data_IF_002702713846
#
_entry.id   IF_002702713846
#
_cell.length_a   1.000
_cell.length_b   1.000
_cell.length_c   1.000
_cell.angle_alpha   90.00
_cell.angle_beta   90.00
_cell.angle_gamma   90.00
#
_symmetry.space_group_name_H-M   'P 1'
#
loop_
_entity.id
_entity.type
_entity.pdbx_description
1 polymer ?
#
# COMPACT_ATOMS: atom_id res chain seq x y z
N UNK A 1 16.27 -4.75 -15.59
CA UNK A 1 16.53 -4.31 -14.52
C UNK A 1 15.58 -5.53 -13.40
N UNK A 2 15.94 -5.64 -12.08
CA UNK A 2 14.72 -6.86 -11.79
C UNK A 2 13.81 -5.83 -10.55
N UNK A 3 12.82 -6.49 -11.07
CA UNK A 3 11.21 -6.67 -10.22
C UNK A 3 11.45 -6.75 -8.31
N UNK A 4 12.75 -5.95 -8.22
CA UNK A 4 12.21 -5.82 -6.31
C UNK A 4 11.20 -6.21 -6.33
N UNK A 5 10.69 -7.33 -5.37
CA UNK A 5 9.43 -7.74 -5.10
C UNK A 5 9.28 -6.79 -3.77
N UNK A 6 8.38 -6.20 -3.48
CA UNK A 6 8.42 -5.42 -2.32
C UNK A 6 8.27 -6.67 -1.20
N UNK A 7 8.65 -7.16 -0.33
CA UNK A 7 9.19 -7.83 0.53
C UNK A 7 8.11 -7.16 1.67
N UNK A 8 6.87 -7.95 2.02
CA UNK A 8 6.43 -7.16 3.02
C UNK A 8 6.62 -6.44 4.01
N UNK A 9 6.35 -4.91 3.89
CA UNK A 9 6.88 -3.35 4.36
C UNK A 9 5.53 -3.90 5.44
N UNK A 10 6.32 -3.68 6.61
CA UNK A 10 5.40 -3.75 7.88
C UNK A 10 5.10 -2.18 8.40
N UNK A 11 4.22 -1.57 8.66
CA UNK A 11 3.39 -0.44 9.06
C UNK A 11 4.89 0.18 9.91
N UNK A 12 5.49 -0.55 10.99
CA UNK A 12 6.45 -0.44 11.74
C UNK A 12 7.89 0.74 10.96
N UNK A 13 8.33 0.26 9.34
CA UNK A 13 8.95 0.46 9.00
C UNK A 13 8.97 1.52 8.18
N UNK A 14 7.48 2.61 8.27
CA UNK A 14 7.26 3.50 7.41
C UNK A 14 7.04 4.63 8.50
N UNK A 15 6.69 4.18 10.15
CA UNK A 15 6.42 5.45 10.46
C UNK A 15 7.53 6.19 11.00
N UNK A 16 7.53 7.64 11.13
CA UNK A 16 8.57 8.57 11.07
C UNK A 16 9.32 9.07 9.84
N UNK A 17 9.28 8.12 8.79
CA UNK A 17 9.54 8.48 7.63
C UNK A 17 9.41 9.73 6.70
N UNK A 18 10.61 10.58 5.98
CA UNK A 18 10.11 11.65 4.69
C UNK A 18 9.14 10.95 3.55
N UNK A 19 8.77 11.91 3.02
CA UNK A 19 8.08 11.63 1.60
C UNK A 19 8.67 10.99 0.77
N UNK A 20 10.25 11.64 0.76
CA UNK A 20 11.64 10.75 -0.11
C UNK A 20 11.72 9.39 -0.16
N UNK A 21 11.93 9.06 1.10
CA UNK A 21 12.31 7.85 1.79
C UNK A 21 10.43 7.23 1.52
N UNK A 22 9.89 7.53 1.78
CA UNK A 22 8.24 6.80 1.12
C UNK A 22 8.42 6.23 -0.23
N UNK A 23 8.51 7.56 -1.28
CA UNK A 23 9.04 7.65 -2.60
C UNK A 23 9.81 6.07 -3.18
N UNK A 24 11.14 6.29 -2.16
CA UNK A 24 12.15 4.97 -2.19
C UNK A 24 11.70 4.10 -2.01
N UNK A 25 10.45 3.77 -0.97
CA UNK A 25 10.65 2.46 -0.68
C UNK A 25 9.07 1.84 -1.06
N UNK A 26 8.20 2.69 -1.82
CA UNK A 26 6.99 2.05 -2.36
C UNK A 26 7.17 2.54 -3.47
N UNK A 27 7.62 3.57 -4.26
CA UNK A 27 7.40 4.11 -5.43
C UNK A 27 6.29 5.18 -6.05
N UNK A 28 6.42 6.62 -6.30
CA UNK A 28 6.20 7.75 -6.12
C UNK A 28 5.10 7.32 -7.27
N UNK A 29 5.23 6.07 -8.43
CA UNK A 29 4.46 6.20 -9.47
C UNK A 29 3.27 5.06 -9.20
N UNK A 30 3.77 4.15 -7.88
CA UNK A 30 2.97 3.07 -7.30
C UNK A 30 1.66 3.90 -6.55
N UNK A 31 1.65 5.02 -6.09
CA UNK A 31 0.25 5.58 -5.67
C UNK A 31 -0.72 6.06 -6.58
N UNK A 32 -1.62 5.38 -6.22
CA UNK A 32 -2.92 5.50 -6.60
C UNK A 32 -3.98 7.18 -6.05
N UNK A 33 -3.46 7.55 -5.02
CA UNK A 33 -4.01 8.80 -4.99
C UNK A 33 -2.69 9.58 -4.02
N UNK A 34 -2.34 10.85 -4.19
CA UNK A 34 -0.99 11.53 -3.54
C UNK A 34 -1.95 13.12 -3.29
N UNK A 35 -2.28 13.55 -1.98
CA UNK A 35 -2.39 14.90 -1.50
C UNK A 35 -1.11 15.20 -0.39
N UNK A 36 -1.25 16.36 -0.17
CA UNK A 36 -0.38 16.70 0.85
C UNK A 36 -0.03 16.06 1.89
N UNK A 37 -1.38 15.37 2.52
CA UNK A 37 -1.11 14.79 4.14
C UNK A 37 -1.28 13.06 3.81
N UNK A 38 -1.89 12.83 3.09
CA UNK A 38 -1.77 11.68 2.84
C UNK A 38 -1.74 11.08 1.01
N UNK A 39 -1.11 9.59 1.25
CA UNK A 39 -0.83 9.03 0.30
C UNK A 39 -1.73 7.71 0.42
N UNK A 40 -2.40 6.86 -1.00
CA UNK A 40 -3.06 5.52 -0.77
C UNK A 40 -2.06 5.29 -2.45
N UNK A 41 -1.50 3.52 -1.61
CA UNK A 41 -0.78 3.06 -2.17
C UNK A 41 -1.89 1.15 -2.51
N UNK A 42 -2.11 1.22 -3.79
CA UNK A 42 -3.18 0.15 -4.20
C UNK A 42 -2.38 -1.14 -4.88
N UNK A 43 -2.35 -2.25 -3.96
CA UNK A 43 -1.65 -3.53 -4.53
C UNK A 43 -2.78 -4.62 -4.89
N UNK A 44 -3.17 -5.12 -5.87
CA UNK A 44 -3.87 -5.75 -6.70
C UNK A 44 -3.44 -7.31 -6.93
N UNK A 45 -4.19 -8.75 -6.55
CA UNK A 45 -3.93 -9.75 -6.38
C UNK A 45 -4.98 -10.28 -7.23
N UNK A 46 -5.22 -11.16 -7.64
CA UNK A 46 -6.11 -12.28 -8.13
C UNK A 46 -6.63 -12.50 -7.16
N UNK A 47 -7.38 -13.02 -5.99
CA UNK A 47 -8.19 -13.13 -5.68
C UNK A 47 -8.40 -11.79 -4.53
N UNK A 48 -7.37 -10.72 -4.26
CA UNK A 48 -7.60 -9.30 -3.45
C UNK A 48 -7.18 -8.44 -3.78
N UNK A 49 -7.26 -7.29 -3.01
CA UNK A 49 -7.19 -6.03 -3.15
C UNK A 49 -6.38 -5.05 -1.37
N UNK A 50 -5.09 -5.22 -1.79
CA UNK A 50 -4.42 -4.57 -0.70
C UNK A 50 -4.71 -3.12 -1.12
N UNK A 51 -4.71 -1.93 0.14
CA UNK A 51 -5.03 -0.84 0.13
C UNK A 51 -3.85 -0.45 1.52
N UNK A 52 -2.99 0.50 1.10
CA UNK A 52 -2.08 1.07 2.28
C UNK A 52 -2.60 2.46 2.12
N UNK A 53 -3.14 3.11 2.94
CA UNK A 53 -2.84 4.65 3.52
C UNK A 53 -1.90 4.84 4.19
N UNK A 54 -1.10 5.89 3.72
CA UNK A 54 0.19 6.78 4.61
C UNK A 54 -0.47 8.20 4.64
N UNK A 55 -0.45 8.44 6.05
CA UNK A 55 -0.72 9.51 6.86
C UNK A 55 0.53 10.29 6.89
N UNK A 56 0.73 11.69 6.91
CA UNK A 56 1.79 12.47 7.01
C UNK A 56 1.27 13.96 7.72
N UNK A 57 2.11 13.63 8.70
CA UNK A 57 2.45 15.05 9.87
C UNK A 57 3.81 15.85 9.46
N UNK A 58 3.78 17.35 9.90
CA UNK A 58 5.42 17.98 9.31
C UNK A 58 5.86 16.90 8.79
N UNK A 59 5.47 16.83 7.43
CA UNK A 59 6.42 16.07 6.34
C UNK A 59 6.79 15.02 6.30
N UNK A 60 6.68 14.46 7.20
CA UNK A 60 6.91 12.91 7.86
C UNK A 60 5.54 11.91 7.86
N UNK A 61 5.46 10.39 8.48
CA UNK A 61 4.82 9.31 8.07
C UNK A 61 4.22 9.63 9.75
N UNK A 62 2.82 9.64 10.08
CA UNK A 62 2.60 9.87 11.28
C UNK A 62 1.85 8.63 11.65
N UNK A 63 0.89 8.23 10.94
CA UNK A 63 0.35 6.52 10.62
C UNK A 63 0.38 5.75 9.36
N UNK A 64 -0.13 4.50 9.89
CA UNK A 64 -0.23 3.72 8.22
C UNK A 64 -1.51 3.00 9.15
N UNK A 65 -2.28 2.71 7.71
CA UNK A 65 -4.18 1.75 7.50
C UNK A 65 -3.79 1.07 6.57
N UNK A 66 -3.70 0.01 6.62
CA UNK A 66 -4.19 -1.32 5.96
C UNK A 66 -5.04 -2.21 5.56
N UNK A 67 -5.71 -2.00 4.61
CA UNK A 67 -7.56 -2.49 4.49
C UNK A 67 -7.36 -3.68 3.36
N UNK A 68 -8.10 -4.65 3.55
CA UNK A 68 -7.61 -5.94 2.72
C UNK A 68 -9.14 -5.96 1.98
N UNK A 69 -9.78 -6.11 0.47
CA UNK A 69 -10.40 -6.62 0.00
C UNK A 69 -10.44 -7.86 -0.24
N UNK A 70 -11.31 -8.79 -0.09
CA UNK A 70 -11.27 -10.08 -1.10
C UNK A 70 -12.82 -10.26 -1.82
N UNK A 71 -12.15 -10.75 -3.26
CA UNK A 71 -13.62 -10.99 -4.14
C UNK A 71 -13.88 -12.28 -4.14
N UNK A 72 -14.73 -12.74 -3.12
CA UNK A 72 -15.48 -13.95 -2.35
C UNK A 72 -16.45 -14.62 -3.94
N UNK A 73 -17.05 -13.88 -4.73
CA UNK A 73 -17.66 -14.18 -6.04
C UNK A 73 -17.15 -15.35 -6.84
N UNK A 74 -15.61 -15.74 -6.79
CA UNK A 74 -15.23 -16.62 -7.56
C UNK A 74 -14.84 -18.16 -6.91
N UNK A 75 -15.25 -17.91 -5.95
CA UNK A 75 -15.15 -19.12 -4.97
C UNK A 75 -16.61 -20.51 -4.77
N UNK A 76 -17.18 -19.81 -4.48
CA UNK A 76 -18.42 -20.74 -5.15
C UNK A 76 -19.10 -21.39 -6.25
N UNK A 77 -18.41 -21.06 -7.95
CA UNK A 77 -18.92 -21.66 -8.67
C UNK A 77 -18.25 -23.18 -8.48
N UNK A 78 -17.08 -23.75 -8.30
CA UNK A 78 -16.58 -24.58 -8.19
C UNK A 78 -16.87 -26.06 -7.33
N UNK A 79 -17.82 -25.54 -6.55
CA UNK A 79 -18.67 -26.98 -5.72
C UNK A 79 -19.58 -27.33 -6.45
N UNK A 80 -20.48 -27.85 -7.42
CA UNK A 80 -21.65 -28.21 -7.70
C UNK A 80 -21.05 -28.89 -8.67
#
# INVERSE_FOLDING_TARGET
MENKKTENITRSQLKGKSKQEIIHILGEKDAEYSEEDLWIYIERKKIMKKVLYVYFENEKVSFTVERYYYWYERIKKTEL
#
